data_IF_153980502818
#
_entry.id   IF_153980502818
#
_cell.length_a   1.000
_cell.length_b   1.000
_cell.length_c   1.000
_cell.angle_alpha   90.00
_cell.angle_beta   90.00
_cell.angle_gamma   90.00
#
_symmetry.space_group_name_H-M   'P 1'
#
loop_
_entity.id
_entity.type
_entity.pdbx_description
1 polymer ?
#
# COMPACT_ATOMS: atom_id res chain seq x y z
N UNK A 1 -12.62 -0.68 -22.02
CA UNK A 1 -14.06 -0.37 -21.25
C UNK A 1 -13.54 -0.66 -19.95
N UNK A 2 -13.81 0.15 -18.95
CA UNK A 2 -13.15 0.83 -17.56
C UNK A 2 -14.23 -0.94 -16.80
N UNK A 3 -13.74 -1.85 -16.25
CA UNK A 3 -14.82 -2.90 -15.14
C UNK A 3 -15.34 -1.90 -14.18
N UNK A 4 -16.32 -3.05 -13.68
CA UNK A 4 -17.77 -2.02 -13.01
C UNK A 4 -16.63 -1.65 -11.90
N UNK A 5 -16.04 -2.22 -10.91
CA UNK A 5 -15.16 -2.07 -9.95
C UNK A 5 -14.26 -0.75 -9.64
N UNK A 6 -13.78 -0.79 -11.34
CA UNK A 6 -12.87 0.40 -11.05
C UNK A 6 -13.55 1.90 -11.52
N UNK A 7 -14.99 1.83 -11.99
CA UNK A 7 -15.64 2.79 -12.38
C UNK A 7 -16.59 3.41 -11.24
N UNK A 8 -17.04 2.05 -9.99
CA UNK A 8 -17.12 2.94 -8.59
C UNK A 8 -16.27 3.56 -8.12
N UNK A 9 -14.72 2.93 -7.98
CA UNK A 9 -13.82 3.35 -7.21
C UNK A 9 -13.23 5.13 -8.02
N UNK A 10 -13.18 4.97 -8.95
CA UNK A 10 -13.08 6.58 -9.57
C UNK A 10 -14.39 7.80 -8.84
N UNK A 11 -15.92 6.76 -9.35
CA UNK A 11 -17.18 8.15 -9.38
C UNK A 11 -16.81 8.40 -7.56
N UNK A 12 -16.64 7.71 -6.42
CA UNK A 12 -16.66 7.59 -5.33
C UNK A 12 -15.74 8.98 -4.95
N UNK A 13 -14.10 8.55 -5.59
CA UNK A 13 -13.16 9.34 -5.09
C UNK A 13 -13.01 10.46 -6.01
N UNK A 14 -14.19 10.79 -7.12
CA UNK A 14 -14.71 11.81 -7.56
C UNK A 14 -16.04 12.66 -6.64
N UNK A 15 -16.38 12.31 -6.14
CA UNK A 15 -17.52 12.42 -5.12
C UNK A 15 -16.93 12.90 -3.65
N UNK A 16 -16.11 12.35 -3.29
CA UNK A 16 -15.30 12.71 -1.98
C UNK A 16 -14.91 14.44 -2.17
N UNK A 17 -14.15 14.51 -3.28
CA UNK A 17 -13.28 15.40 -3.81
C UNK A 17 -14.15 16.77 -4.23
N UNK A 18 -15.50 16.62 -4.57
CA UNK A 18 -16.34 17.43 -4.95
C UNK A 18 -17.09 17.67 -3.96
N UNK A 19 -17.24 16.98 -3.05
CA UNK A 19 -17.60 17.14 -1.45
C UNK A 19 -16.83 17.71 -0.57
N UNK A 20 -16.35 17.56 -0.52
CA UNK A 20 -14.74 18.24 0.05
C UNK A 20 -14.58 19.82 0.02
N UNK A 21 -14.57 19.87 -1.77
CA UNK A 21 -14.28 21.22 -2.00
C UNK A 21 -15.35 21.98 -2.13
N UNK A 22 -16.56 21.68 -2.40
CA UNK A 22 -17.97 22.28 -2.19
C UNK A 22 -18.08 22.72 -1.12
N UNK A 23 -18.44 21.66 0.24
CA UNK A 23 -17.95 22.03 1.70
C UNK A 23 -16.97 23.18 2.17
N UNK A 24 -15.66 23.14 2.06
CA UNK A 24 -14.81 24.04 1.89
C UNK A 24 -15.15 25.64 1.31
N UNK A 25 -14.79 25.44 -0.02
CA UNK A 25 -15.17 26.41 -0.77
C UNK A 25 -16.76 27.76 -0.28
N UNK A 26 -17.50 27.00 -0.33
CA UNK A 26 -18.76 27.68 -0.50
C UNK A 26 -18.92 28.23 0.76
N UNK A 27 -19.41 27.77 2.21
CA UNK A 27 -18.98 28.13 3.33
C UNK A 27 -18.33 30.06 3.63
N UNK A 28 -17.24 29.71 3.33
CA UNK A 28 -16.03 30.61 3.59
C UNK A 28 -16.10 31.78 2.68
N UNK A 29 -16.52 31.15 1.22
CA UNK A 29 -16.85 32.57 0.17
C UNK A 29 -18.03 32.99 0.41
N UNK A 30 -19.14 32.68 0.61
CA UNK A 30 -20.28 33.26 0.81
C UNK A 30 -20.93 33.14 2.06
N UNK A 31 -20.60 32.64 3.21
CA UNK A 31 -20.54 32.87 4.52
C UNK A 31 -20.06 33.41 5.20
N UNK A 32 -18.00 33.23 5.53
CA UNK A 32 -17.82 34.32 5.75
C UNK A 32 -16.72 35.40 5.27
N UNK A 33 -17.38 35.32 3.63
CA UNK A 33 -16.77 36.49 3.14
C UNK A 33 -14.62 36.43 2.64
N UNK A 34 -14.47 34.95 3.04
CA UNK A 34 -12.99 34.93 2.92
C UNK A 34 -12.90 34.20 1.65
N UNK A 35 -12.35 35.08 0.24
CA UNK A 35 -12.15 34.97 -0.97
C UNK A 35 -11.13 33.44 -1.35
N UNK A 36 -9.90 34.33 -0.49
CA UNK A 36 -8.57 33.88 -0.57
C UNK A 36 -8.86 32.13 0.19
N UNK A 37 -9.22 32.56 1.57
CA UNK A 37 -9.54 31.18 2.43
C UNK A 37 -10.08 29.92 1.48
N UNK A 38 -11.37 30.47 0.80
CA UNK A 38 -12.13 29.71 0.21
C UNK A 38 -11.62 28.80 -0.71
N UNK A 39 -10.45 29.85 -1.92
CA UNK A 39 -9.59 29.25 -2.80
C UNK A 39 -8.71 28.03 -2.44
N UNK A 40 -8.68 28.36 -1.34
CA UNK A 40 -7.42 27.27 -0.86
C UNK A 40 -7.74 25.93 -0.51
N UNK A 41 -9.17 25.97 0.18
CA UNK A 41 -9.95 25.27 0.78
C UNK A 41 -10.91 24.45 -0.36
N UNK A 42 -10.58 25.04 -1.59
CA UNK A 42 -10.87 24.11 -2.96
C UNK A 42 -9.77 23.88 -3.31
N UNK A 43 -9.01 23.89 -3.81
CA UNK A 43 -7.95 23.82 -4.44
C UNK A 43 -7.11 22.36 -3.74
N UNK A 44 -6.77 22.33 -1.93
CA UNK A 44 -6.32 21.08 -1.53
C UNK A 44 -7.08 19.72 -1.77
N UNK A 45 -8.27 19.65 -1.42
CA UNK A 45 -8.65 18.57 -2.02
C UNK A 45 -9.24 18.16 -3.32
N UNK A 46 -8.64 19.03 -4.60
CA UNK A 46 -7.89 18.71 -5.70
C UNK A 46 -6.41 18.76 -5.90
N UNK A 47 -5.83 18.75 -5.04
CA UNK A 47 -4.03 18.35 -5.22
C UNK A 47 -4.03 17.60 -4.73
N UNK A 48 -4.52 16.98 -3.28
CA UNK A 48 -4.56 15.63 -2.82
C UNK A 48 -5.02 14.48 -3.26
N UNK A 49 -6.55 15.07 -3.61
CA UNK A 49 -7.74 13.95 -3.72
C UNK A 49 -7.62 13.81 -5.31
N UNK A 50 -7.18 14.65 -6.27
CA UNK A 50 -7.07 14.41 -7.61
C UNK A 50 -6.03 14.04 -8.29
N UNK A 51 -5.06 14.72 -8.08
CA UNK A 51 -3.19 14.82 -8.30
C UNK A 51 -2.78 13.71 -7.34
N UNK A 52 -2.62 13.56 -6.62
CA UNK A 52 -2.22 12.77 -5.80
C UNK A 52 -2.77 11.48 -5.44
N UNK A 53 -2.24 10.48 -6.09
CA UNK A 53 -2.32 9.11 -6.46
C UNK A 53 -1.94 8.54 -4.99
N UNK A 54 -2.81 8.75 -4.30
CA UNK A 54 -2.42 8.11 -2.82
C UNK A 54 -2.98 6.70 -2.84
N UNK A 55 -2.08 5.53 -2.70
CA UNK A 55 -2.49 4.51 -2.89
C UNK A 55 -2.91 3.81 -1.04
N UNK A 56 -4.01 2.82 -0.82
CA UNK A 56 -4.23 3.11 0.53
C UNK A 56 -5.97 3.07 0.59
N UNK A 57 -6.24 2.07 1.75
CA UNK A 57 -7.46 2.51 2.67
C UNK A 57 -7.92 4.17 2.86
N UNK A 58 -9.00 4.14 2.63
CA UNK A 58 -9.83 5.46 3.30
C UNK A 58 -8.85 6.21 4.70
N UNK A 59 -9.03 5.19 5.52
CA UNK A 59 -7.82 5.87 6.68
C UNK A 59 -6.33 6.01 6.42
N UNK A 60 -6.41 5.27 6.05
CA UNK A 60 -4.75 5.47 5.78
C UNK A 60 -4.36 6.61 4.39
N UNK A 61 -5.51 6.48 3.53
CA UNK A 61 -5.03 7.97 2.86
C UNK A 61 -5.11 9.15 3.49
N UNK A 62 -5.97 9.09 4.65
CA UNK A 62 -6.27 10.23 5.40
C UNK A 62 -5.41 10.54 6.24
N UNK A 63 -4.87 9.77 7.20
CA UNK A 63 -3.46 9.79 7.68
C UNK A 63 -2.25 10.25 7.18
N UNK A 64 -2.05 9.78 5.46
CA UNK A 64 -0.71 10.50 4.45
C UNK A 64 -1.44 11.75 4.35
N UNK A 65 -2.88 12.20 4.10
CA UNK A 65 -2.64 13.41 3.74
C UNK A 65 -2.39 14.45 5.14
N UNK A 66 -2.64 13.70 6.48
CA UNK A 66 -2.46 14.78 7.50
C UNK A 66 -1.03 14.54 7.75
N UNK A 67 -0.46 13.89 7.56
CA UNK A 67 0.90 13.94 7.97
C UNK A 67 1.84 14.70 5.86
N UNK A 68 1.05 14.53 5.76
CA UNK A 68 1.97 16.08 4.15
C UNK A 68 0.67 17.35 4.45
N UNK A 69 0.04 17.42 5.38
CA UNK A 69 -0.09 19.23 5.65
C UNK A 69 0.53 19.63 6.08
N UNK A 70 1.44 19.52 7.29
CA UNK A 70 3.09 20.41 7.64
C UNK A 70 4.03 20.69 6.62
N UNK A 71 4.65 19.98 5.46
CA UNK A 71 5.54 20.34 4.61
C UNK A 71 4.26 21.19 3.22
N UNK A 72 2.96 20.77 3.38
CA UNK A 72 2.00 21.63 2.33
C UNK A 72 2.02 23.15 3.07
N UNK A 73 1.80 23.12 4.11
CA UNK A 73 1.87 24.67 4.71
C UNK A 73 2.87 25.31 4.89
N UNK A 74 4.38 24.81 4.89
CA UNK A 74 5.58 25.08 4.53
C UNK A 74 6.35 25.69 3.27
N UNK A 75 5.33 24.76 1.93
CA UNK A 75 5.57 25.47 0.90
C UNK A 75 4.70 26.28 0.35
N UNK A 76 3.32 26.52 0.84
CA UNK A 76 2.19 27.47 1.19
C UNK A 76 3.08 28.93 1.68
N UNK A 77 3.63 28.87 2.43
CA UNK A 77 4.53 29.59 3.15
C UNK A 77 5.67 30.68 2.38
N UNK A 78 6.53 29.56 1.90
CA UNK A 78 7.51 29.56 0.84
C UNK A 78 7.25 30.19 -0.18
N UNK A 79 6.04 29.53 -1.00
CA UNK A 79 5.76 30.06 -2.24
C UNK A 79 5.53 31.49 -2.16
N UNK A 80 4.75 31.93 -0.92
CA UNK A 80 4.03 33.43 -0.80
C UNK A 80 5.34 34.39 -0.08
N UNK A 81 6.08 34.00 0.80
CA UNK A 81 7.77 34.74 0.67
C UNK A 81 8.24 34.88 -0.51
N UNK A 82 8.43 34.22 -1.51
CA UNK A 82 9.48 34.18 -2.61
C UNK A 82 8.49 34.38 -3.64
N UNK A 83 7.18 35.19 -3.95
CA UNK A 83 7.36 35.63 -4.76
C UNK A 83 6.97 37.37 -4.81
N UNK A 84 7.82 37.64 -3.78
CA UNK A 84 8.45 39.51 -3.75
C UNK A 84 9.08 38.97 -4.91
N UNK A 85 10.27 38.42 -5.23
CA UNK A 85 10.77 38.82 -6.37
C UNK A 85 10.81 37.31 -7.29
N UNK A 86 10.73 37.58 -8.90
CA UNK A 86 10.15 36.56 -9.68
C UNK A 86 11.83 35.74 -9.87
N UNK A 87 13.05 35.76 -9.78
CA UNK A 87 14.12 35.02 -9.94
C UNK A 87 13.96 34.10 -8.57
N UNK A 88 13.81 34.77 -7.24
CA UNK A 88 13.35 34.05 -6.14
C UNK A 88 12.50 32.80 -6.38
N UNK A 89 11.31 33.46 -7.03
CA UNK A 89 9.96 32.37 -7.30
C UNK A 89 10.37 30.82 -8.52
N UNK A 90 11.20 31.32 -9.06
CA UNK A 90 12.07 30.87 -10.23
C UNK A 90 12.72 29.57 -9.72
N UNK A 91 13.77 30.23 -9.35
CA UNK A 91 14.92 29.00 -8.39
C UNK A 91 13.86 28.31 -6.94
N UNK A 92 13.43 28.55 -6.55
CA UNK A 92 12.30 27.97 -5.46
C UNK A 92 11.70 26.76 -6.18
N UNK A 93 10.82 26.76 -7.68
CA UNK A 93 10.06 25.97 -8.51
C UNK A 93 11.55 24.88 -8.75
N UNK A 94 12.81 25.45 -9.55
CA UNK A 94 13.64 24.60 -10.17
C UNK A 94 14.08 23.32 -8.76
N UNK A 95 14.24 24.25 -6.82
CA UNK A 95 15.01 23.15 -6.17
C UNK A 95 13.78 22.69 -5.44
N UNK A 96 12.62 22.91 -5.57
CA UNK A 96 11.63 22.02 -4.90
C UNK A 96 11.03 20.67 -6.01
N UNK A 97 10.79 21.16 -7.11
CA UNK A 97 10.59 20.71 -7.86
C UNK A 97 11.98 19.27 -8.12
N UNK A 98 13.09 19.28 -8.30
CA UNK A 98 14.17 18.76 -7.69
C UNK A 98 13.89 17.85 -6.33
N UNK A 99 13.57 18.01 -5.39
CA UNK A 99 13.49 17.74 -4.20
C UNK A 99 12.45 17.08 -3.92
N UNK A 100 10.79 17.59 -4.95
CA UNK A 100 9.86 16.67 -4.76
C UNK A 100 10.28 14.94 -6.23
N UNK A 101 11.40 15.59 -6.92
CA UNK A 101 11.82 14.36 -7.77
C UNK A 101 12.03 13.14 -6.73
N UNK A 102 13.11 13.30 -5.84
CA UNK A 102 13.93 12.41 -4.97
C UNK A 102 13.05 11.96 -4.22
N UNK A 103 11.67 12.69 -3.65
CA UNK A 103 10.63 12.06 -2.74
C UNK A 103 10.20 10.56 -3.38
N UNK A 104 10.27 10.73 -4.57
CA UNK A 104 9.75 9.01 -5.54
C UNK A 104 10.96 7.91 -4.88
N UNK A 105 11.92 8.31 -4.47
CA UNK A 105 12.55 7.27 -4.02
C UNK A 105 12.67 6.46 -2.48
N UNK A 106 11.41 7.45 -2.17
CA UNK A 106 11.38 6.61 -0.75
C UNK A 106 10.43 5.89 -0.54
N UNK A 107 9.62 5.79 -1.48
CA UNK A 107 8.55 4.40 -2.34
C UNK A 107 7.58 4.95 -2.65
N UNK A 108 6.31 4.29 -2.82
CA UNK A 108 5.34 4.58 -3.82
C UNK A 108 4.17 5.18 -2.99
N UNK A 109 4.09 5.54 -1.69
CA UNK A 109 3.24 6.50 -0.90
C UNK A 109 3.89 7.67 -1.08
N UNK A 110 5.12 7.91 -0.51
CA UNK A 110 4.96 9.32 -0.66
C UNK A 110 5.57 10.29 -2.43
N UNK A 111 5.70 8.73 -2.99
CA UNK A 111 5.80 9.52 -4.59
C UNK A 111 4.61 9.65 -4.90
N UNK A 112 3.24 9.04 -4.79
CA UNK A 112 2.12 9.80 -5.02
C UNK A 112 1.77 11.12 -4.28
N UNK A 113 1.98 11.68 -3.58
CA UNK A 113 1.77 13.15 -3.03
C UNK A 113 2.47 14.44 -3.80
N UNK A 114 3.57 13.68 -4.37
CA UNK A 114 4.68 14.98 -5.01
C UNK A 114 4.12 15.91 -5.88
N UNK A 115 2.93 15.68 -7.15
CA UNK A 115 2.03 16.36 -7.71
C UNK A 115 1.22 17.48 -6.84
N UNK A 116 0.93 17.12 -5.58
CA UNK A 116 -0.29 18.05 -5.30
C UNK A 116 0.89 18.87 -3.94
N UNK A 117 1.88 18.37 -3.72
CA UNK A 117 2.58 19.29 -2.90
C UNK A 117 3.25 20.48 -3.76
N UNK A 118 3.39 20.27 -4.92
CA UNK A 118 4.29 21.20 -5.88
C UNK A 118 3.09 21.95 -6.37
N UNK A 119 1.89 21.31 -6.77
CA UNK A 119 0.54 22.59 -6.94
C UNK A 119 0.54 23.55 -5.70
N UNK A 120 0.72 23.35 -4.36
CA UNK A 120 0.45 24.05 -3.22
C UNK A 120 1.57 24.95 -3.48
N UNK A 121 2.84 24.84 -3.82
CA UNK A 121 4.15 26.19 -3.56
C UNK A 121 3.21 26.97 -5.00
N UNK A 122 3.30 26.47 -6.39
CA UNK A 122 2.67 27.45 -7.70
C UNK A 122 1.50 27.89 -7.18
N UNK A 123 0.74 27.25 -6.73
CA UNK A 123 -0.64 28.11 -6.34
C UNK A 123 -0.40 29.48 -5.18
N UNK A 124 0.75 29.35 -4.47
CA UNK A 124 1.49 30.48 -3.64
C UNK A 124 2.56 31.46 -4.03
N UNK A 125 2.87 31.00 -5.11
CA UNK A 125 3.61 31.67 -5.78
C UNK A 125 3.09 32.65 -6.77
N UNK A 126 1.96 32.01 -6.83
CA UNK A 126 1.08 32.96 -8.58
C UNK A 126 0.51 34.25 -8.30
N UNK A 127 -0.05 34.66 -7.13
CA UNK A 127 -0.63 35.94 -7.11
C UNK A 127 0.54 37.25 -6.68
N UNK A 128 0.00 38.57 -6.54
CA UNK A 128 0.79 39.56 -6.51
C UNK A 128 1.51 39.22 -4.78
N UNK A 129 2.80 39.61 -4.34
CA UNK A 129 3.37 39.37 -3.29
C UNK A 129 2.23 39.89 -2.38
N UNK A 130 1.25 39.41 -1.38
CA UNK A 130 0.12 40.16 -0.41
C UNK A 130 0.53 39.06 0.80
N UNK A 131 1.31 39.25 1.76
CA UNK A 131 1.64 38.45 2.68
C UNK A 131 0.71 38.56 4.44
N UNK A 132 0.08 39.53 3.74
CA UNK A 132 -1.11 39.99 5.07
C UNK A 132 -2.17 38.99 4.87
N UNK A 133 -2.36 37.81 3.40
CA UNK A 133 -3.56 37.21 3.06
C UNK A 133 -2.77 35.86 3.80
N UNK A 134 -1.66 35.34 4.15
CA UNK A 134 -0.97 34.27 4.41
C UNK A 134 -1.64 33.42 5.57
N UNK A 135 -2.57 33.73 6.46
CA UNK A 135 -3.38 33.21 7.46
C UNK A 135 -4.50 32.45 7.05
N UNK A 136 -4.70 33.36 5.83
CA UNK A 136 -6.17 33.09 5.07
C UNK A 136 -5.64 31.62 4.33
N UNK A 137 -4.68 32.09 3.36
CA UNK A 137 -4.29 30.92 2.88
C UNK A 137 -3.66 29.46 3.21
N UNK A 138 -3.16 29.70 4.84
CA UNK A 138 -3.30 28.55 5.81
C UNK A 138 -4.11 28.30 5.58
N UNK A 139 -5.22 28.92 6.72
CA UNK A 139 -6.23 28.49 6.97
C UNK A 139 -7.14 27.94 6.29
N UNK A 140 -7.49 28.03 5.09
CA UNK A 140 -8.09 27.70 3.54
C UNK A 140 -7.79 25.76 3.38
N UNK A 141 -6.23 25.97 3.26
CA UNK A 141 -5.35 24.60 2.76
C UNK A 141 -5.71 23.58 3.84
N UNK A 142 -5.40 24.03 5.47
CA UNK A 142 -6.09 23.10 6.72
C UNK A 142 -7.36 22.91 6.54
N UNK A 143 -8.21 23.23 6.30
CA UNK A 143 -10.05 23.49 6.07
C UNK A 143 -9.99 22.06 5.19
N UNK A 144 -9.34 22.21 4.03
CA UNK A 144 -10.24 21.59 2.87
C UNK A 144 -8.98 20.24 2.93
N UNK A 145 -8.24 20.20 3.41
CA UNK A 145 -7.47 19.05 3.45
C UNK A 145 -8.02 18.39 4.88
N UNK A 146 -8.78 19.03 5.73
CA UNK A 146 -9.48 18.48 7.17
C UNK A 146 -10.59 17.95 6.27
N UNK A 147 -10.93 18.39 5.36
CA UNK A 147 -12.81 18.35 4.74
C UNK A 147 -12.58 17.12 3.92
N UNK A 148 -11.23 16.80 3.37
CA UNK A 148 -10.84 15.69 2.35
C UNK A 148 -10.53 14.64 3.74
N UNK A 149 -9.61 14.40 4.33
CA UNK A 149 -9.15 13.50 4.99
C UNK A 149 -10.94 13.26 6.06
N UNK A 150 -11.11 13.65 6.29
CA UNK A 150 -13.10 13.48 6.77
C UNK A 150 -13.87 12.57 5.64
N UNK A 151 -13.77 13.25 4.51
CA UNK A 151 -14.55 12.64 3.36
C UNK A 151 -14.05 11.29 2.78
N UNK A 152 -12.58 10.47 3.29
CA UNK A 152 -11.87 9.67 3.49
C UNK A 152 -12.31 8.81 3.93
N UNK A 153 -12.17 9.37 5.53
CA UNK A 153 -13.16 8.38 6.64
C UNK A 153 -14.51 7.57 6.36
N UNK A 154 -15.37 9.35 6.07
CA UNK A 154 -16.68 8.89 6.28
C UNK A 154 -17.38 7.92 5.29
N UNK A 155 -16.90 8.59 3.83
CA UNK A 155 -17.49 7.58 3.47
C UNK A 155 -16.25 6.39 2.78
N UNK A 156 -15.67 5.41 3.53
CA UNK A 156 -14.37 4.33 2.92
C UNK A 156 -14.35 3.52 1.65
N UNK A 157 -13.53 3.27 0.90
CA UNK A 157 -13.76 2.31 -0.09
C UNK A 157 -13.69 1.05 0.57
N UNK A 158 -14.28 -0.08 0.34
CA UNK A 158 -14.38 -1.15 0.59
C UNK A 158 -12.62 -1.38 0.58
N UNK A 159 -12.48 -2.22 1.68
CA UNK A 159 -10.87 -2.40 1.79
C UNK A 159 -10.19 -3.18 1.05
N UNK A 160 -9.02 -3.48 -0.09
CA UNK A 160 -8.64 -4.16 -0.39
C UNK A 160 -7.85 -5.03 0.60
N UNK A 161 -7.90 -6.67 0.64
CA UNK A 161 -7.31 -7.75 1.34
C UNK A 161 -5.66 -7.12 1.34
N UNK A 162 -5.38 -6.91 2.61
CA UNK A 162 -3.39 -6.33 2.55
C UNK A 162 -2.59 -7.44 2.36
N UNK A 163 -1.40 -7.25 1.46
CA UNK A 163 -0.93 -8.49 1.19
C UNK A 163 -0.38 -9.54 1.60
N UNK A 164 -0.34 -9.08 2.91
CA UNK A 164 0.11 -9.54 4.25
C UNK A 164 -0.80 -10.58 4.77
N UNK A 165 -2.28 -10.18 4.36
CA UNK A 165 -3.60 -11.27 4.56
C UNK A 165 -3.72 -12.14 3.41
N UNK A 166 -3.52 -11.62 1.96
CA UNK A 166 -2.96 -12.51 1.00
C UNK A 166 -2.18 -13.65 1.11
N UNK A 167 -1.25 -12.94 2.14
CA UNK A 167 0.11 -14.13 2.36
C UNK A 167 -0.29 -15.09 2.80
N UNK A 168 -1.20 -15.02 4.11
CA UNK A 168 -1.75 -15.55 4.66
C UNK A 168 -2.76 -17.01 4.40
N UNK A 169 -3.36 -15.79 3.50
CA UNK A 169 -4.70 -17.05 2.83
C UNK A 169 -3.65 -17.81 2.25
N UNK A 170 -2.53 -17.56 1.45
CA UNK A 170 -2.18 -18.91 0.29
C UNK A 170 -1.54 -19.30 1.39
N UNK A 171 -0.60 -18.72 2.48
CA UNK A 171 0.07 -20.08 3.41
C UNK A 171 -1.17 -21.01 3.78
N UNK A 172 -2.31 -20.64 4.06
CA UNK A 172 -3.49 -21.68 4.44
C UNK A 172 -3.54 -22.69 3.39
N UNK A 173 -3.52 -22.13 2.76
CA UNK A 173 -4.18 -23.03 0.96
C UNK A 173 -2.70 -24.12 0.59
N UNK A 174 -1.81 -23.81 1.05
CA UNK A 174 -0.71 -24.34 0.97
C UNK A 174 -0.50 -25.71 2.44
N UNK A 175 -0.99 -24.92 3.03
CA UNK A 175 -1.21 -25.80 3.99
C UNK A 175 -1.92 -27.05 4.20
N UNK A 176 -2.97 -26.74 3.56
CA UNK A 176 -4.21 -27.98 3.11
C UNK A 176 -3.83 -28.36 1.88
N UNK A 177 -2.93 -27.88 0.92
CA UNK A 177 -2.27 -28.31 0.04
C UNK A 177 -1.56 -29.73 0.44
N UNK A 178 -0.37 -29.87 1.83
CA UNK A 178 0.12 -30.33 2.02
C UNK A 178 -0.32 -31.37 3.69
N UNK A 179 -1.79 -31.07 3.41
CA UNK A 179 -2.44 -32.27 3.87
C UNK A 179 -3.48 -33.73 3.41
N UNK A 180 -2.71 -34.63 4.53
CA UNK A 180 -3.85 -35.70 3.59
C UNK A 180 -5.71 -35.28 3.55
N UNK A 181 -5.53 -36.07 2.02
CA UNK A 181 -6.97 -35.51 1.47
C UNK A 181 -6.82 -34.64 0.48
N UNK A 182 -5.62 -33.57 0.08
CA UNK A 182 -5.28 -33.06 -0.95
C UNK A 182 -6.13 -32.02 -1.61
N UNK A 183 -5.97 -30.69 -2.39
CA UNK A 183 -6.43 -29.83 -2.40
C UNK A 183 -6.15 -30.07 -4.43
N UNK A 184 -7.50 -29.60 -4.73
CA UNK A 184 -7.29 -28.96 -6.25
C UNK A 184 -6.08 -28.61 -6.72
N UNK A 185 -5.10 -28.91 -7.92
CA UNK A 185 -4.11 -28.33 -8.32
C UNK A 185 -4.19 -27.24 -8.57
N UNK A 186 -5.47 -26.78 -9.24
CA UNK A 186 -5.62 -25.77 -9.76
C UNK A 186 -6.51 -24.24 -8.65
N UNK A 187 -6.75 -24.61 -7.44
CA UNK A 187 -6.94 -23.80 -6.44
C UNK A 187 -5.55 -23.61 -5.79
N UNK A 188 -4.32 -24.71 -5.97
CA UNK A 188 -2.99 -23.76 -5.32
C UNK A 188 -2.65 -22.99 -6.42
N UNK A 189 -2.57 -23.42 -7.43
CA UNK A 189 -2.22 -22.24 -8.55
C UNK A 189 -2.71 -20.99 -8.64
N UNK A 190 -3.88 -21.12 -8.04
CA UNK A 190 -4.89 -19.68 -8.19
C UNK A 190 -4.41 -18.89 -6.66
N UNK A 191 -4.48 -19.75 -5.75
CA UNK A 191 -3.68 -19.14 -4.26
C UNK A 191 -2.54 -18.98 -4.51
N UNK A 192 -1.93 -18.81 -5.86
CA UNK A 192 -0.55 -18.86 -6.04
C UNK A 192 -0.23 -16.99 -7.18
N UNK A 193 -1.27 -17.13 -7.62
CA UNK A 193 -1.68 -15.93 -8.91
C UNK A 193 -2.14 -14.67 -8.13
N UNK A 194 -2.58 -15.03 -6.81
CA UNK A 194 -3.38 -13.69 -5.89
C UNK A 194 -1.86 -13.13 -5.33
N UNK A 195 -0.45 -13.59 -5.28
CA UNK A 195 0.45 -13.14 -4.66
C UNK A 195 1.12 -12.41 -5.60
N UNK A 196 1.07 -12.29 -7.11
CA UNK A 196 1.76 -11.81 -8.23
C UNK A 196 1.48 -10.01 -7.97
N UNK A 197 2.83 -9.81 -8.07
CA UNK A 197 2.50 -8.13 -7.53
C UNK A 197 2.12 -7.53 -8.98
N UNK A 198 1.48 -7.69 -10.00
CA UNK A 198 0.54 -6.84 -11.02
C UNK A 198 -0.78 -7.01 -10.43
N UNK A 199 -0.91 -8.49 -9.88
CA UNK A 199 -2.47 -8.46 -9.58
C UNK A 199 -2.83 -7.89 -8.13
N UNK A 200 -2.07 -7.03 -7.54
CA UNK A 200 -2.22 -6.73 -6.33
C UNK A 200 -1.99 -5.00 -6.61
N UNK A 201 -3.16 -4.49 -5.84
CA UNK A 201 -3.64 -2.75 -6.12
C UNK A 201 -1.96 -1.95 -5.57
N UNK A 202 -1.50 -1.22 -6.04
CA UNK A 202 -0.15 -0.84 -5.96
C UNK A 202 -0.51 -0.02 -5.07
N UNK A 203 -0.99 0.34 -3.88
CA UNK A 203 -0.96 0.41 -2.58
C UNK A 203 -0.70 -0.66 -1.69
N UNK A 204 -1.15 -1.67 -1.77
CA UNK A 204 -0.74 -2.94 -0.66
C UNK A 204 0.62 -3.50 -1.63
N UNK A 205 1.10 -3.29 -2.72
CA UNK A 205 2.62 -3.99 -3.08
C UNK A 205 3.53 -3.44 -1.74
N UNK A 206 4.28 -4.51 -1.55
CA UNK A 206 5.30 -4.63 -0.50
C UNK A 206 6.55 -3.86 -1.45
N UNK A 207 6.92 -2.75 -2.12
CA UNK A 207 7.29 -1.82 -2.72
C UNK A 207 8.68 -1.30 -1.98
N UNK A 208 8.20 -1.01 -0.83
CA UNK A 208 9.57 -0.04 -0.17
C UNK A 208 10.64 -0.29 0.00
N UNK A 209 11.54 0.79 0.29
CA UNK A 209 13.05 0.05 0.53
C UNK A 209 12.96 -0.56 1.89
N UNK A 210 12.34 -0.69 2.83
CA UNK A 210 12.46 -1.22 3.74
C UNK A 210 12.62 -2.37 4.31
N UNK A 211 13.27 -2.84 4.88
CA UNK A 211 13.06 -4.33 5.52
C UNK A 211 11.44 -5.64 5.40
N UNK A 212 10.50 -4.81 6.19
CA UNK A 212 9.51 -5.53 6.10
C UNK A 212 8.93 -5.74 5.11
N UNK A 213 9.09 -4.69 3.71
CA UNK A 213 8.66 -5.08 2.54
C UNK A 213 9.30 -5.87 1.79
N UNK A 214 10.90 -5.90 2.14
CA UNK A 214 11.79 -6.64 1.15
C UNK A 214 11.62 -8.28 1.55
N UNK A 215 11.33 -8.55 2.99
CA UNK A 215 10.91 -9.41 3.41
C UNK A 215 9.63 -10.31 2.84
N UNK A 216 8.55 -9.27 2.66
CA UNK A 216 7.33 -9.58 2.22
C UNK A 216 7.38 -9.85 1.07
N UNK A 217 8.04 -9.15 0.28
CA UNK A 217 8.61 -9.54 -0.99
C UNK A 217 8.46 -10.98 -1.50
N UNK A 218 9.93 -11.12 -0.74
CA UNK A 218 11.00 -12.53 -0.52
C UNK A 218 9.54 -13.65 0.10
N UNK A 219 8.95 -13.35 0.64
CA UNK A 219 7.78 -14.38 1.53
C UNK A 219 7.09 -14.96 0.35
N UNK A 220 6.43 -13.96 -0.86
CA UNK A 220 5.40 -14.18 -1.52
C UNK A 220 6.26 -14.84 -2.16
N UNK A 221 7.50 -14.32 -2.84
CA UNK A 221 7.78 -15.36 -4.09
C UNK A 221 8.06 -16.86 -3.22
N UNK A 222 8.60 -17.11 -2.11
CA UNK A 222 8.96 -18.37 -2.09
C UNK A 222 7.22 -19.15 -1.54
N UNK A 223 6.24 -18.67 -1.52
CA UNK A 223 4.95 -18.99 -0.87
C UNK A 223 4.40 -19.45 -2.02
N UNK A 224 4.79 -18.76 -3.31
CA UNK A 224 4.41 -19.08 -4.52
C UNK A 224 5.21 -20.24 -5.30
N UNK A 225 6.24 -20.52 -4.96
CA UNK A 225 6.71 -21.37 -5.07
C UNK A 225 6.61 -22.52 -4.61
N UNK A 226 6.37 -22.80 -3.24
CA UNK A 226 6.05 -23.93 -2.50
C UNK A 226 4.39 -24.05 -3.58
N UNK A 227 3.52 -23.22 -3.42
CA UNK A 227 2.31 -23.89 -3.51
C UNK A 227 1.89 -24.76 -5.25
N UNK A 228 3.33 -23.90 -6.21
CA UNK A 228 3.44 -24.73 -7.31
C UNK A 228 3.79 -25.26 -7.70
N UNK A 229 5.09 -26.50 -6.58
CA UNK A 229 5.39 -27.21 -6.21
C UNK A 229 4.62 -28.60 -5.74
N UNK A 230 3.77 -28.02 -4.73
CA UNK A 230 2.76 -28.46 -4.08
C UNK A 230 1.05 -29.08 -5.40
N UNK A 231 1.14 -28.53 -5.88
CA UNK A 231 0.36 -28.21 -6.90
C UNK A 231 1.06 -29.73 -8.31
N UNK A 232 1.98 -29.49 -8.56
CA UNK A 232 3.06 -30.55 -9.05
C UNK A 232 2.78 -31.67 -8.19
N UNK A 233 3.30 -31.72 -7.20
CA UNK A 233 3.16 -32.89 -6.24
C UNK A 233 1.59 -33.37 -6.36
N UNK A 234 0.51 -33.02 -6.23
CA UNK A 234 -0.92 -33.35 -6.51
C UNK A 234 -1.26 -33.77 -7.76
N UNK A 235 -0.62 -33.74 -8.66
CA UNK A 235 -0.99 -34.05 -10.24
C UNK A 235 -0.11 -35.76 -10.38
N UNK A 236 1.22 -35.32 -9.45
CA UNK A 236 1.97 -37.10 -9.34
C UNK A 236 1.03 -38.20 -9.34
N UNK A 237 0.85 -39.51 -9.80
CA UNK A 237 0.91 -40.52 -9.82
C UNK A 237 0.73 -40.77 -8.39
N UNK A 238 -0.48 -41.40 -8.08
CA UNK A 238 -0.66 -42.19 -6.36
C UNK A 238 0.15 -42.94 -6.36
N UNK A 239 1.69 -42.41 -4.77
CA UNK A 239 2.59 -43.37 -5.10
C UNK A 239 2.23 -44.44 -3.57
N UNK A 240 2.69 -45.32 -3.39
CA UNK A 240 2.15 -46.06 -1.88
C UNK A 240 2.50 -44.73 -0.70
N UNK A 241 1.60 -44.99 0.29
CA UNK A 241 1.92 -43.86 1.26
C UNK A 241 3.02 -44.22 1.73
N UNK A 242 3.89 -43.17 1.65
CA UNK A 242 5.51 -43.35 2.63
C UNK A 242 5.14 -42.89 3.78
N UNK A 243 5.42 -43.00 5.23
CA UNK A 243 5.46 -42.27 6.35
C UNK A 243 6.00 -41.21 6.37
N UNK A 244 7.42 -41.00 5.62
CA UNK A 244 8.46 -40.12 5.92
C UNK A 244 8.09 -39.13 5.28
N UNK A 245 7.12 -39.38 4.04
CA UNK A 245 7.01 -37.91 3.31
C UNK A 245 5.46 -37.27 3.72
N UNK A 246 5.16 -38.31 4.17
CA UNK A 246 4.05 -38.16 4.84
C UNK A 246 4.25 -37.22 6.04
N UNK A 247 5.42 -37.38 7.12
CA UNK A 247 5.63 -36.77 8.14
C UNK A 247 5.91 -35.36 7.73
N UNK A 248 7.03 -35.64 6.68
CA UNK A 248 7.56 -34.13 6.40
C UNK A 248 6.24 -32.80 5.47
N UNK A 249 5.23 -33.62 5.28
CA UNK A 249 3.97 -32.42 4.59
C UNK A 249 3.69 -32.66 5.38
N UNK A 250 3.10 -33.01 6.67
CA UNK A 250 2.50 -32.73 8.06
C UNK A 250 3.57 -31.50 8.35
N UNK A 251 4.50 -31.64 8.54
CA UNK A 251 5.61 -30.41 9.48
C UNK A 251 5.34 -29.27 8.38
N UNK A 252 5.68 -29.26 6.94
CA UNK A 252 5.13 -28.28 6.06
C UNK A 252 3.73 -27.42 6.69
N UNK A 253 2.50 -28.38 6.68
CA UNK A 253 1.36 -27.95 6.97
C UNK A 253 1.14 -26.68 8.41
N UNK A 254 2.04 -28.12 9.32
CA UNK A 254 1.95 -26.71 10.75
C UNK A 254 2.64 -25.59 10.64
N UNK A 255 4.07 -25.49 9.82
CA UNK A 255 4.82 -24.05 9.48
C UNK A 255 4.19 -23.42 8.62
N UNK A 256 2.88 -23.26 7.94
CA UNK A 256 2.48 -22.93 6.66
C UNK A 256 1.08 -21.97 7.56
N UNK A 257 0.64 -22.89 8.81
CA UNK A 257 -0.43 -22.43 9.42
C UNK A 257 0.18 -21.36 10.39
N UNK A 258 1.23 -21.65 10.96
CA UNK A 258 2.00 -20.72 12.05
C UNK A 258 2.51 -19.64 11.26
N UNK A 259 3.15 -20.01 10.13
CA UNK A 259 3.39 -18.74 9.35
C UNK A 259 2.04 -17.84 8.99
N UNK A 260 0.82 -18.34 8.29
CA UNK A 260 0.05 -17.22 8.45
C UNK A 260 -0.59 -16.83 9.51
N UNK A 261 0.00 -17.43 10.94
CA UNK A 261 -1.02 -16.78 12.09
C UNK A 261 -0.14 -15.58 12.45
N UNK A 262 0.80 -15.55 12.67
CA UNK A 262 2.06 -14.64 12.51
C UNK A 262 1.21 -13.65 11.95
N UNK A 263 1.70 -14.01 10.06
CA UNK A 263 1.16 -12.45 9.86
C UNK A 263 -0.11 -12.32 9.98
N UNK A 264 -1.26 -12.88 10.76
CA UNK A 264 -2.23 -11.99 10.96
C UNK A 264 -1.95 -11.63 12.37
N UNK A 265 -1.52 -12.21 13.28
CA UNK A 265 -1.41 -11.36 14.62
C UNK A 265 -0.36 -10.55 15.17
N UNK A 266 0.84 -10.62 14.27
CA UNK A 266 2.07 -10.01 14.51
C UNK A 266 2.56 -10.96 15.81
N UNK A 267 2.28 -12.13 16.55
CA UNK A 267 2.98 -12.87 17.24
C UNK A 267 3.16 -13.92 17.27
N UNK A 268 4.10 -15.06 18.15
CA UNK A 268 4.74 -15.82 17.65
C UNK A 268 5.37 -16.00 16.46
N UNK A 269 6.49 -15.81 15.62
CA UNK A 269 7.17 -16.28 15.13
C UNK A 269 7.43 -17.51 14.75
N UNK A 270 7.40 -18.51 13.99
CA UNK A 270 7.76 -19.39 13.63
C UNK A 270 9.30 -19.52 13.98
N UNK A 271 10.27 -20.93 14.28
CA UNK A 271 11.14 -20.67 14.95
C UNK A 271 12.32 -20.99 13.35
N UNK A 272 13.10 -19.93 13.46
CA UNK A 272 13.71 -19.92 12.37
C UNK A 272 14.67 -21.36 11.52
N UNK A 273 14.86 -22.09 10.66
CA UNK A 273 15.66 -22.99 10.22
C UNK A 273 14.60 -24.57 10.70
N UNK A 274 13.43 -24.48 11.46
CA UNK A 274 12.68 -25.25 11.30
C UNK A 274 12.40 -26.27 10.15
N UNK A 275 12.02 -25.86 8.90
CA UNK A 275 11.51 -26.68 7.79
C UNK A 275 13.27 -27.20 7.56
N UNK A 276 14.19 -26.53 7.75
CA UNK A 276 15.72 -26.81 7.20
C UNK A 276 16.04 -28.16 8.19
N UNK A 277 15.95 -28.15 9.55
CA UNK A 277 15.73 -28.94 9.85
C UNK A 277 15.37 -30.25 9.86
N UNK A 278 13.86 -30.05 9.51
CA UNK A 278 12.71 -31.22 9.12
C UNK A 278 13.52 -31.81 7.77
N UNK A 279 13.71 -31.30 6.83
CA UNK A 279 14.24 -31.43 5.77
C UNK A 279 15.73 -32.62 5.67
N UNK A 280 16.23 -32.05 7.06
CA UNK A 280 17.63 -32.72 6.95
C UNK A 280 17.45 -34.37 7.49
N UNK A 281 16.41 -34.08 8.49
CA UNK A 281 15.78 -35.51 9.15
C UNK A 281 15.44 -36.51 8.50
N UNK A 282 14.90 -35.83 7.34
CA UNK A 282 13.80 -36.68 6.26
C UNK A 282 15.18 -37.08 4.93
N UNK A 283 15.88 -36.35 4.88
CA UNK A 283 17.22 -36.63 3.59
C UNK A 283 18.28 -37.86 4.75
N UNK A 284 18.24 -37.94 5.82
CA UNK A 284 18.81 -38.78 6.59
C UNK A 284 18.34 -39.98 6.44
N UNK A 285 17.18 -40.18 7.03
CA UNK A 285 16.37 -41.26 6.90
C UNK A 285 16.29 -42.16 5.56
N UNK A 286 16.39 -41.27 4.24
CA UNK A 286 16.41 -41.91 3.28
C UNK A 286 17.19 -42.23 2.97
N UNK A 287 18.42 -41.63 3.38
CA UNK A 287 19.69 -42.09 3.03
C UNK A 287 20.52 -43.75 3.66
N UNK A 288 19.69 -43.68 4.97
CA UNK A 288 19.37 -45.19 5.97
C UNK A 288 19.14 -46.11 4.78
N UNK A 289 17.64 -45.80 4.63
CA UNK A 289 17.08 -47.05 3.85
C UNK A 289 17.86 -47.52 2.45
N UNK A 290 18.12 -46.41 1.84
CA UNK A 290 19.14 -46.64 0.46
C UNK A 290 20.28 -47.43 0.48
N UNK A 291 21.11 -47.30 1.67
CA UNK A 291 22.08 -47.89 2.38
C UNK A 291 21.97 -49.20 2.99
N UNK A 292 20.86 -49.92 3.20
CA UNK A 292 20.93 -51.18 3.56
C UNK A 292 21.14 -51.48 4.95
N UNK A 293 21.10 -52.21 5.94
CA UNK A 293 21.47 -52.49 7.05
C UNK A 293 22.89 -53.60 6.99
N UNK A 294 24.01 -52.77 7.97
CA UNK A 294 24.94 -53.67 7.75
C UNK A 294 25.50 -55.35 7.27
#
# INVERSE_FOLDING_TARGET
MIAGPQRATILRRAVRVTVAASVGFYPLLYGAGLPVAALYALFAPIAMGLLSVVPGSGPQRAAVMLRALPPALVLATLGTLLAVDTWAAVGGMLVIGFLLAFVAVAGPRPAGIAPGLQLFYILACFPPYAPDTLVERLAGLTAGALLLAASETLLPDPAAPSYRERLAAALDEAARGAAPGGVAPERLRDAGSTLRLADVPPAERPAGAGRADRALEQAGRSARRLLDQLATLAEAPSAPADPETAALLGRVAELCTACARFLRTGSRPPPAGALEKAMRGFQADRVRLASGPP
#
